data_IF_824639908009
#
_entry.id   IF_824639908009
#
_cell.length_a   1.000
_cell.length_b   1.000
_cell.length_c   1.000
_cell.angle_alpha   90.00
_cell.angle_beta   90.00
_cell.angle_gamma   90.00
#
_symmetry.space_group_name_H-M   'P 1'
#
loop_
_entity.id
_entity.type
_entity.pdbx_description
1 polymer ?
#
# COMPACT_ATOMS: atom_id res chain seq x y z
N UNK A 1 2.37 19.70 -2.32
CA UNK A 1 3.26 19.47 -0.70
C UNK A 1 2.29 19.97 0.15
N UNK A 2 2.04 18.34 1.16
CA UNK A 2 0.47 18.29 2.05
C UNK A 2 0.24 17.04 2.78
N UNK A 3 1.93 16.38 2.67
CA UNK A 3 1.41 15.17 3.74
C UNK A 3 1.58 14.98 4.94
N UNK A 4 2.41 16.10 5.58
CA UNK A 4 3.33 15.97 7.26
C UNK A 4 2.69 16.90 8.29
N UNK A 5 1.62 16.99 7.37
CA UNK A 5 0.72 18.15 8.58
C UNK A 5 -0.30 17.36 9.57
N UNK A 6 -0.77 16.43 9.15
CA UNK A 6 -1.55 15.69 9.64
C UNK A 6 -1.77 14.41 11.20
N UNK A 7 -0.02 14.05 11.42
CA UNK A 7 0.71 13.53 12.30
C UNK A 7 0.88 14.83 13.51
N UNK A 8 1.40 15.62 12.58
CA UNK A 8 2.84 16.98 13.24
C UNK A 8 1.75 17.88 14.63
N UNK A 9 0.51 18.16 13.81
CA UNK A 9 -0.66 19.08 14.61
C UNK A 9 -0.58 18.56 15.86
N UNK A 10 -1.07 17.32 15.83
CA UNK A 10 -1.58 16.63 17.42
C UNK A 10 -0.42 16.09 18.21
N UNK A 11 0.70 15.73 17.77
CA UNK A 11 1.74 15.03 18.22
C UNK A 11 2.45 16.20 18.78
N UNK A 12 3.36 17.41 18.19
CA UNK A 12 3.90 18.57 18.66
C UNK A 12 3.87 19.15 20.09
N UNK A 13 2.08 19.80 19.93
CA UNK A 13 1.94 19.97 21.64
C UNK A 13 1.60 18.75 22.30
N UNK A 14 2.35 17.79 22.25
CA UNK A 14 2.15 16.61 23.53
C UNK A 14 3.58 16.42 23.83
N UNK A 15 4.20 16.38 22.71
CA UNK A 15 5.74 15.43 22.60
C UNK A 15 7.16 16.43 22.25
N UNK A 16 6.48 18.09 22.13
CA UNK A 16 8.11 18.74 21.90
C UNK A 16 7.71 19.78 22.74
N UNK A 17 6.86 20.68 22.90
CA UNK A 17 6.81 21.97 23.42
C UNK A 17 5.78 22.91 23.49
N UNK A 18 4.25 21.83 23.89
CA UNK A 18 2.68 22.32 24.23
C UNK A 18 2.35 23.00 23.34
N UNK A 19 3.32 23.17 21.94
CA UNK A 19 2.20 24.42 21.24
C UNK A 19 2.13 23.57 19.84
N UNK A 20 1.77 24.15 18.90
CA UNK A 20 1.69 23.93 17.59
C UNK A 20 2.80 24.27 16.84
N UNK A 21 2.98 23.05 15.85
CA UNK A 21 3.87 23.68 14.85
C UNK A 21 4.31 25.35 14.33
N UNK A 22 5.44 25.43 14.28
CA UNK A 22 5.70 27.22 13.62
C UNK A 22 5.25 26.93 12.14
N UNK A 23 5.69 26.27 11.37
CA UNK A 23 5.21 26.03 9.83
C UNK A 23 3.55 25.73 9.58
N UNK A 24 3.10 25.67 10.99
CA UNK A 24 1.93 25.37 10.75
C UNK A 24 0.81 26.60 10.79
N UNK A 25 1.55 27.02 11.79
CA UNK A 25 0.42 28.64 12.56
C UNK A 25 0.99 29.46 11.10
N UNK A 26 2.72 29.47 10.43
CA UNK A 26 2.75 30.48 9.21
C UNK A 26 1.76 29.95 8.46
N UNK A 27 1.45 29.27 7.67
CA UNK A 27 0.67 28.79 7.03
C UNK A 27 -1.01 29.11 6.67
N UNK A 28 -1.40 28.56 8.05
CA UNK A 28 -3.01 29.18 8.40
C UNK A 28 -2.75 30.96 8.22
N UNK A 29 -1.49 31.85 8.58
CA UNK A 29 -1.34 33.08 8.68
C UNK A 29 -1.16 33.48 7.04
N UNK A 30 -0.83 32.67 6.46
CA UNK A 30 -0.33 32.87 4.94
C UNK A 30 -1.56 33.03 4.18
N UNK A 31 -2.54 31.73 4.75
CA UNK A 31 -3.80 32.01 3.98
C UNK A 31 -5.03 32.60 4.23
N UNK A 32 -4.71 33.09 5.58
CA UNK A 32 -5.99 34.38 6.27
C UNK A 32 -5.51 35.39 5.57
N UNK A 33 -4.34 36.09 4.88
CA UNK A 33 -3.80 36.81 4.73
C UNK A 33 -4.25 36.66 2.87
N UNK A 34 -4.14 35.54 2.57
CA UNK A 34 -4.48 35.49 1.00
C UNK A 34 -5.87 35.41 0.93
N UNK A 35 -6.69 35.08 1.46
CA UNK A 35 -8.17 34.97 1.54
C UNK A 35 -9.00 35.56 2.57
N UNK A 36 -8.72 37.11 2.22
CA UNK A 36 -9.64 37.76 3.78
C UNK A 36 -11.38 37.71 3.96
N UNK A 37 -11.78 37.38 3.03
CA UNK A 37 -13.14 37.33 2.51
C UNK A 37 -13.38 35.72 2.76
N UNK A 38 -12.99 34.93 3.30
CA UNK A 38 -12.70 33.63 3.79
C UNK A 38 -12.05 33.08 5.00
N UNK A 39 -12.79 32.99 6.27
CA UNK A 39 -12.36 32.25 6.82
C UNK A 39 -11.76 30.83 6.35
N UNK A 40 -10.44 30.90 6.33
CA UNK A 40 -9.89 29.29 5.96
C UNK A 40 -9.82 28.37 7.06
N UNK A 41 -9.56 28.55 7.85
CA UNK A 41 -10.03 28.05 9.77
C UNK A 41 -9.48 28.44 10.61
N UNK A 42 -10.08 29.01 11.77
CA UNK A 42 -9.49 29.47 13.20
C UNK A 42 -8.62 28.63 14.17
N UNK A 43 -7.52 28.48 13.78
CA UNK A 43 -6.55 27.87 15.03
C UNK A 43 -6.31 28.32 15.84
N UNK A 44 -6.75 27.59 17.39
CA UNK A 44 -7.01 28.28 18.27
C UNK A 44 -5.32 28.89 18.88
N UNK A 45 -5.11 29.53 19.81
CA UNK A 45 -3.67 29.61 20.46
C UNK A 45 -3.35 29.04 21.95
N UNK A 46 -2.72 28.36 22.30
CA UNK A 46 -2.29 27.56 23.70
C UNK A 46 -1.53 29.13 24.23
N UNK A 47 -2.50 29.28 25.75
CA UNK A 47 -1.81 30.03 26.55
C UNK A 47 -0.95 29.40 27.19
N UNK A 48 0.04 30.19 28.11
CA UNK A 48 1.54 29.29 28.51
C UNK A 48 0.93 28.33 29.70
N UNK A 49 -0.04 28.84 30.46
CA UNK A 49 -0.66 27.38 31.26
C UNK A 49 -1.46 26.08 30.55
N UNK A 50 -1.77 26.67 29.68
CA UNK A 50 -2.39 25.23 28.56
C UNK A 50 -1.13 24.75 28.32
N UNK A 51 0.03 25.24 27.72
CA UNK A 51 1.13 24.88 26.63
C UNK A 51 1.70 23.94 28.00
N UNK A 52 2.18 24.38 29.27
CA UNK A 52 2.79 23.19 31.08
C UNK A 52 1.72 22.11 30.38
N UNK A 53 0.66 22.54 30.89
CA UNK A 53 -0.44 21.43 31.05
C UNK A 53 -0.62 19.95 29.98
N UNK A 54 -0.23 20.44 28.93
CA UNK A 54 -0.43 19.92 27.24
C UNK A 54 0.85 18.88 27.31
N UNK A 55 2.03 19.45 27.49
CA UNK A 55 3.32 19.43 27.27
C UNK A 55 3.56 18.05 27.86
N UNK A 56 4.17 17.03 27.40
CA UNK A 56 4.56 15.31 28.63
C UNK A 56 3.29 14.72 29.00
N UNK A 57 2.41 14.78 28.46
CA UNK A 57 0.87 14.31 29.04
C UNK A 57 0.61 13.13 28.60
N UNK A 58 1.62 12.49 27.96
CA UNK A 58 1.61 10.89 26.79
C UNK A 58 2.60 10.25 27.44
N UNK A 59 2.79 8.55 28.03
CA UNK A 59 3.92 8.26 28.09
C UNK A 59 4.46 7.36 26.91
N UNK A 60 3.67 6.85 25.84
CA UNK A 60 4.00 6.09 24.55
C UNK A 60 3.11 6.92 23.35
N UNK A 61 3.64 6.46 22.34
CA UNK A 61 3.39 6.79 21.06
C UNK A 61 2.80 6.05 20.19
N UNK A 62 1.25 5.91 20.24
CA UNK A 62 -0.07 5.46 19.56
C UNK A 62 -0.26 5.59 18.37
N UNK A 63 0.20 4.76 17.51
CA UNK A 63 0.54 5.23 15.73
C UNK A 63 -0.62 4.25 15.14
N UNK A 64 -1.83 4.32 14.44
CA UNK A 64 -2.79 4.24 13.37
C UNK A 64 -1.64 4.18 12.18
N UNK A 65 -1.33 3.34 11.61
CA UNK A 65 -0.90 2.85 10.06
C UNK A 65 -1.31 2.54 9.11
N UNK A 66 -1.99 2.18 8.00
CA UNK A 66 -2.69 1.90 7.20
C UNK A 66 -2.00 1.83 5.72
N UNK A 67 -2.03 3.19 5.08
CA UNK A 67 -1.61 3.51 3.70
C UNK A 67 -1.19 4.62 3.76
N UNK A 68 0.30 4.88 2.34
CA UNK A 68 0.97 5.79 2.40
C UNK A 68 0.49 6.50 0.96
N UNK A 69 0.73 7.67 0.76
CA UNK A 69 0.16 8.75 -0.50
C UNK A 69 1.15 8.93 -0.72
N UNK A 70 1.45 8.86 -1.87
CA UNK A 70 2.64 9.95 -2.82
C UNK A 70 2.18 11.54 -2.64
N UNK A 71 2.84 12.26 -2.26
CA UNK A 71 2.48 13.75 -1.86
C UNK A 71 3.59 14.43 -3.07
N UNK A 72 2.90 15.12 -3.90
CA UNK A 72 3.47 15.87 -5.23
C UNK A 72 3.30 17.72 -5.12
N UNK A 73 4.29 18.14 -5.52
CA UNK A 73 3.84 19.46 -5.98
C UNK A 73 2.61 19.99 -6.47
N UNK A 74 2.55 19.27 -7.33
CA UNK A 74 0.98 19.06 -8.57
C UNK A 74 0.30 18.44 -7.56
N UNK A 75 -1.00 19.60 -8.17
CA UNK A 75 -2.33 19.14 -8.01
C UNK A 75 -3.10 17.88 -8.65
N UNK A 76 -3.57 16.81 -7.99
CA UNK A 76 -4.07 15.83 -8.65
C UNK A 76 -3.47 13.75 -8.67
N UNK A 77 -2.64 13.77 -8.15
CA UNK A 77 -2.18 12.14 -7.67
C UNK A 77 -2.17 11.60 -6.36
N UNK A 78 -3.15 10.99 -6.82
CA UNK A 78 -3.02 9.62 -5.69
C UNK A 78 -2.37 8.83 -6.10
N UNK A 79 -1.24 8.27 -6.20
CA UNK A 79 -0.90 6.99 -5.77
C UNK A 79 -0.54 5.93 -4.83
N UNK A 80 0.09 5.29 -4.34
CA UNK A 80 0.37 4.71 -3.10
C UNK A 80 1.79 4.25 -3.63
N UNK A 81 2.24 4.81 -2.17
CA UNK A 81 4.24 4.24 -2.01
C UNK A 81 4.19 3.27 -1.72
N UNK A 82 5.33 1.98 -1.79
CA UNK A 82 5.13 1.24 -1.29
C UNK A 82 6.02 1.16 0.00
N UNK A 83 6.30 2.66 0.56
CA UNK A 83 7.39 2.38 1.70
C UNK A 83 7.33 3.71 2.64
N UNK A 84 6.03 3.24 3.26
CA UNK A 84 5.12 3.61 4.71
C UNK A 84 5.61 3.40 6.15
N UNK A 85 5.45 3.02 6.39
CA UNK A 85 5.02 2.44 7.67
C UNK A 85 7.34 2.73 8.45
N UNK A 86 7.77 1.64 8.26
CA UNK A 86 9.29 2.14 8.38
C UNK A 86 9.94 3.83 8.18
N UNK A 87 9.72 4.69 7.00
CA UNK A 87 10.04 5.82 6.95
C UNK A 87 9.06 6.62 8.39
N UNK A 88 7.62 6.49 8.37
CA UNK A 88 7.28 7.16 9.18
C UNK A 88 7.77 6.80 10.69
N UNK A 89 7.89 5.87 11.05
CA UNK A 89 8.62 5.49 12.10
C UNK A 89 9.74 6.14 12.42
N UNK A 90 11.15 6.05 11.52
CA UNK A 90 12.23 7.03 11.63
C UNK A 90 11.88 8.49 11.35
N UNK A 91 11.06 9.25 11.26
CA UNK A 91 10.61 10.82 11.09
C UNK A 91 10.18 10.73 12.29
N UNK A 92 8.67 10.07 12.91
CA UNK A 92 8.25 9.50 14.58
C UNK A 92 9.92 10.04 15.83
N UNK A 93 10.55 9.13 15.30
CA UNK A 93 12.11 9.29 16.24
C UNK A 93 12.92 9.92 15.93
N UNK A 94 12.80 10.67 14.76
CA UNK A 94 14.09 11.98 14.84
C UNK A 94 13.25 13.16 15.35
N UNK A 95 11.66 13.59 15.12
CA UNK A 95 11.20 14.90 15.29
C UNK A 95 10.46 14.62 16.43
N UNK A 96 10.52 13.85 17.21
CA UNK A 96 9.45 14.07 18.37
C UNK A 96 10.32 12.87 19.71
N UNK A 97 11.53 11.94 19.43
CA UNK A 97 11.68 11.31 20.39
C UNK A 97 13.51 11.48 21.18
N UNK A 98 13.86 12.87 20.73
CA UNK A 98 15.47 13.30 20.49
C UNK A 98 16.20 13.03 20.69
N UNK A 99 16.69 12.37 19.13
CA UNK A 99 18.22 11.78 18.90
C UNK A 99 19.24 12.83 19.36
N UNK A 100 18.87 14.39 19.74
CA UNK A 100 19.78 14.94 19.67
C UNK A 100 21.66 14.51 20.99
N UNK A 101 20.97 13.24 21.72
CA UNK A 101 22.14 12.97 22.21
C UNK A 101 22.03 11.44 21.84
N UNK A 102 21.86 10.65 20.40
CA UNK A 102 22.20 9.60 20.51
C UNK A 102 22.36 9.48 19.30
N UNK A 103 22.41 10.58 18.03
CA UNK A 103 23.88 10.97 16.87
C UNK A 103 25.04 11.15 16.94
N UNK A 104 25.49 10.52 17.91
CA UNK A 104 27.05 10.30 18.32
C UNK A 104 27.20 8.95 17.93
N UNK A 105 26.70 7.96 17.41
CA UNK A 105 26.81 6.55 16.97
C UNK A 105 25.98 6.30 15.95
N UNK A 106 26.75 6.59 14.56
CA UNK A 106 26.26 6.24 12.81
C UNK A 106 25.96 4.82 12.70
N UNK A 107 24.83 4.14 13.39
CA UNK A 107 24.72 2.73 13.18
C UNK A 107 23.27 2.68 13.62
N UNK A 108 22.29 2.44 12.37
CA UNK A 108 20.76 2.17 13.62
C UNK A 108 20.20 2.60 14.44
N UNK A 109 19.95 4.17 14.21
CA UNK A 109 18.63 4.42 15.00
C UNK A 109 17.43 3.34 15.29
N UNK A 110 17.46 2.22 16.46
CA UNK A 110 16.31 1.48 16.05
C UNK A 110 14.99 2.47 17.13
N UNK A 111 14.03 1.95 16.23
CA UNK A 111 12.78 2.22 16.82
C UNK A 111 12.07 1.36 17.86
N UNK A 112 11.72 1.84 18.93
CA UNK A 112 11.61 1.44 19.83
C UNK A 112 9.77 0.82 19.97
N UNK A 113 9.44 -0.03 19.28
CA UNK A 113 7.91 -0.66 18.95
C UNK A 113 8.07 -1.81 20.04
N UNK A 114 6.78 -1.49 20.92
CA UNK A 114 6.85 -2.92 22.11
C UNK A 114 5.61 -3.38 21.41
N UNK A 115 4.26 -2.98 20.72
CA UNK A 115 3.32 -4.05 19.81
C UNK A 115 2.90 -3.42 18.85
N UNK A 116 1.77 -4.46 18.66
CA UNK A 116 1.23 -4.24 17.12
C UNK A 116 0.31 -4.95 17.50
N UNK A 117 -1.77 -3.72 17.03
CA UNK A 117 -2.72 -4.40 17.58
C UNK A 117 -3.49 -4.26 15.74
N UNK A 118 -3.85 -5.38 15.41
CA UNK A 118 -4.75 -5.95 13.92
C UNK A 118 -5.68 -5.07 13.69
N UNK A 119 -6.29 -3.97 12.72
CA UNK A 119 -7.49 -3.68 13.23
C UNK A 119 -8.71 -4.13 12.10
N UNK A 120 -9.27 -5.05 12.30
CA UNK A 120 -9.60 -5.43 13.54
C UNK A 120 -9.65 -6.89 13.89
N UNK A 121 -10.17 -7.29 15.07
CA UNK A 121 -10.84 -8.32 15.50
C UNK A 121 -11.38 -9.23 15.00
N UNK A 122 -12.63 -8.46 14.29
CA UNK A 122 -13.94 -9.16 14.04
C UNK A 122 -14.45 -7.99 12.81
N UNK A 123 -15.37 -8.24 11.82
CA UNK A 123 -15.91 -7.43 11.12
C UNK A 123 -16.87 -6.64 11.60
N UNK A 124 -16.93 -5.20 11.57
CA UNK A 124 -17.45 -4.29 12.54
C UNK A 124 -18.27 -3.28 11.52
N UNK A 125 -18.65 -2.37 12.05
CA UNK A 125 -19.23 -1.19 11.29
C UNK A 125 -18.53 0.19 10.86
N UNK A 126 -18.32 0.34 9.60
CA UNK A 126 -17.15 0.55 9.20
C UNK A 126 -17.20 2.12 8.89
N UNK A 127 -18.23 2.67 10.03
CA UNK A 127 -18.45 4.22 9.36
C UNK A 127 -19.40 4.41 8.45
N UNK A 128 -19.23 5.65 7.40
CA UNK A 128 -19.51 5.62 6.38
C UNK A 128 -20.23 4.60 5.40
N UNK A 129 -19.13 3.64 5.41
CA UNK A 129 -18.81 2.75 4.08
C UNK A 129 -19.62 1.38 5.39
N UNK A 130 -20.47 1.65 6.30
CA UNK A 130 -21.14 0.54 6.71
C UNK A 130 -20.38 -0.49 7.17
N UNK A 131 -21.52 -1.95 6.42
CA UNK A 131 -20.98 -3.39 6.59
C UNK A 131 -20.06 -3.61 5.13
N UNK A 132 -19.86 -3.06 4.03
CA UNK A 132 -19.35 -2.96 3.00
C UNK A 132 -18.42 -3.56 2.91
N UNK A 133 -17.64 -2.82 4.12
CA UNK A 133 -15.73 -3.50 3.75
C UNK A 133 -15.54 -4.15 4.94
N UNK A 134 -14.78 -5.02 5.16
CA UNK A 134 -14.43 -6.06 6.13
C UNK A 134 -13.49 -6.15 6.63
N UNK A 135 -12.81 -5.76 7.32
CA UNK A 135 -11.14 -5.45 7.91
C UNK A 135 -11.06 -6.63 8.88
N UNK A 136 -11.85 -7.35 9.45
CA UNK A 136 -11.82 -8.04 10.63
C UNK A 136 -11.06 -9.16 10.51
N UNK A 137 -10.17 -10.04 11.26
CA UNK A 137 -9.80 -11.64 11.08
C UNK A 137 -10.63 -12.27 11.46
N UNK A 138 -12.14 -12.01 12.11
CA UNK A 138 -13.02 -13.10 12.05
C UNK A 138 -14.10 -12.63 11.35
N UNK A 139 -14.89 -13.59 10.37
CA UNK A 139 -15.93 -12.96 9.88
C UNK A 139 -17.26 -13.35 10.72
N UNK A 140 -18.32 -12.17 10.59
CA UNK A 140 -19.14 -12.05 11.71
C UNK A 140 -20.44 -11.81 10.44
N UNK A 141 -21.53 -12.63 10.64
CA UNK A 141 -22.88 -12.32 9.50
C UNK A 141 -24.13 -11.07 10.81
N UNK A 142 -23.77 -10.30 9.97
CA UNK A 142 -25.11 -9.23 10.58
C UNK A 142 -26.02 -9.66 10.36
N UNK A 143 -26.95 -10.33 9.28
CA UNK A 143 -27.62 -10.95 8.76
C UNK A 143 -28.66 -12.01 10.00
N UNK A 144 -27.66 -12.60 10.67
CA UNK A 144 -27.97 -13.56 11.93
C UNK A 144 -27.64 -12.57 13.05
N UNK A 145 -28.97 -13.04 13.94
CA UNK A 145 -29.13 -12.64 15.62
C UNK A 145 -27.78 -13.14 16.41
N UNK A 146 -27.50 -13.85 15.75
CA UNK A 146 -26.42 -15.22 16.68
C UNK A 146 -25.38 -14.30 17.06
N UNK A 147 -24.60 -13.56 15.71
CA UNK A 147 -23.57 -12.70 15.42
C UNK A 147 -22.38 -13.81 15.31
N UNK A 148 -22.59 -14.82 15.23
CA UNK A 148 -21.26 -16.13 15.27
C UNK A 148 -19.89 -15.51 14.55
N UNK A 149 -19.12 -15.53 14.99
CA UNK A 149 -17.72 -15.11 15.00
C UNK A 149 -16.74 -16.43 14.13
N UNK A 150 -16.44 -16.19 12.60
CA UNK A 150 -16.15 -17.21 11.81
C UNK A 150 -14.50 -16.74 11.89
N UNK A 151 -13.67 -17.89 11.86
CA UNK A 151 -12.09 -17.53 11.80
C UNK A 151 -11.98 -17.45 9.99
N UNK A 152 -11.57 -16.62 9.41
CA UNK A 152 -11.07 -16.24 8.39
C UNK A 152 -9.23 -16.60 7.94
N UNK A 153 -9.04 -16.91 7.15
CA UNK A 153 -7.69 -17.15 6.68
C UNK A 153 -6.70 -16.50 7.53
N UNK A 154 -6.76 -15.21 7.24
CA UNK A 154 -5.61 -14.34 8.20
C UNK A 154 -5.78 -14.54 9.65
N UNK A 155 -6.84 -15.12 10.11
CA UNK A 155 -7.17 -15.35 11.78
C UNK A 155 -5.95 -16.73 12.04
N UNK A 156 -5.71 -17.45 11.02
CA UNK A 156 -4.85 -18.33 11.67
C UNK A 156 -3.56 -17.97 12.26
N UNK A 157 -2.99 -18.55 13.08
CA UNK A 157 -1.42 -18.82 13.41
C UNK A 157 -0.37 -18.79 12.02
N UNK A 158 -0.01 -17.47 12.41
CA UNK A 158 1.18 -17.49 11.63
C UNK A 158 2.36 -18.41 12.05
N UNK A 159 2.46 -19.55 11.52
CA UNK A 159 3.04 -20.62 11.73
C UNK A 159 4.88 -19.73 12.08
N UNK A 160 6.03 -20.75 12.62
CA UNK A 160 6.96 -20.08 12.78
C UNK A 160 7.52 -19.03 11.49
N UNK A 161 7.39 -17.79 12.19
CA UNK A 161 7.66 -16.67 10.78
C UNK A 161 9.09 -16.55 10.93
N UNK A 162 9.54 -16.84 9.51
CA UNK A 162 11.40 -16.73 9.75
C UNK A 162 11.62 -15.51 9.87
N UNK A 163 11.22 -14.36 10.41
CA UNK A 163 11.59 -13.44 11.54
C UNK A 163 11.70 -13.44 12.63
N UNK A 164 11.27 -14.72 13.10
CA UNK A 164 11.20 -15.17 14.75
C UNK A 164 12.61 -15.84 15.20
N UNK A 165 13.54 -16.37 14.37
CA UNK A 165 14.67 -16.90 14.05
C UNK A 165 15.61 -15.66 14.32
N UNK A 166 16.63 -16.12 15.53
CA UNK A 166 17.53 -14.66 15.77
C UNK A 166 18.62 -15.06 14.85
N UNK A 167 18.71 -14.17 13.60
CA UNK A 167 19.92 -13.96 12.16
C UNK A 167 20.83 -14.21 13.00
N UNK A 168 21.59 -15.10 13.09
CA UNK A 168 23.36 -14.82 13.48
C UNK A 168 23.94 -13.46 12.92
N UNK A 169 24.11 -12.34 14.11
CA UNK A 169 24.87 -11.72 13.73
C UNK A 169 26.25 -11.80 12.97
N UNK A 170 26.52 -11.01 11.69
CA UNK A 170 27.49 -11.05 11.10
C UNK A 170 27.66 -12.27 10.22
N UNK A 171 26.94 -11.86 8.90
CA UNK A 171 27.52 -12.84 7.20
C UNK A 171 28.37 -11.52 6.78
N UNK A 172 29.32 -11.16 5.72
CA UNK A 172 29.19 -10.22 5.26
C UNK A 172 28.87 -10.16 3.77
N UNK A 173 28.43 -9.00 3.30
CA UNK A 173 27.17 -9.12 3.12
C UNK A 173 27.44 -9.93 1.32
N UNK A 174 26.10 -10.51 1.41
CA UNK A 174 26.24 -11.79 0.06
C UNK A 174 26.54 -11.57 -0.81
N UNK A 175 27.46 -12.20 -1.61
CA UNK A 175 28.19 -11.48 -2.85
C UNK A 175 26.84 -11.76 -4.09
N UNK A 176 27.05 -10.55 -4.92
CA UNK A 176 25.75 -9.87 -5.95
C UNK A 176 25.75 -11.18 -6.04
N UNK A 177 24.02 -10.68 -6.35
CA UNK A 177 22.88 -11.79 -6.45
C UNK A 177 23.55 -12.73 -7.78
N UNK A 178 23.40 -13.97 -7.57
CA UNK A 178 23.60 -15.28 -8.45
C UNK A 178 22.47 -14.88 -9.72
N UNK A 179 22.91 -14.54 -10.76
CA UNK A 179 21.67 -14.27 -12.05
C UNK A 179 21.45 -15.67 -12.50
N UNK A 180 20.44 -15.86 -11.62
CA UNK A 180 19.68 -17.04 -12.32
C UNK A 180 19.07 -17.36 -13.97
N UNK A 181 20.73 -17.57 -14.89
CA UNK A 181 20.49 -18.02 -15.98
C UNK A 181 19.98 -19.25 -16.32
N UNK A 182 18.66 -19.68 -17.26
CA UNK A 182 17.68 -20.44 -18.05
C UNK A 182 17.97 -20.69 -19.55
N UNK A 183 18.64 -21.55 -19.44
CA UNK A 183 18.17 -22.37 -21.22
C UNK A 183 16.90 -22.01 -21.38
N UNK A 184 16.73 -21.25 -22.58
CA UNK A 184 15.20 -21.11 -23.09
C UNK A 184 15.44 -21.09 -24.81
N UNK A 185 14.83 -22.20 -25.59
CA UNK A 185 15.32 -22.56 -26.79
C UNK A 185 16.99 -22.61 -27.05
N UNK A 186 17.16 -22.72 -26.29
CA UNK A 186 19.07 -23.15 -26.86
C UNK A 186 19.84 -21.67 -26.57
N UNK A 187 19.09 -20.46 -25.91
CA UNK A 187 20.06 -19.57 -25.36
C UNK A 187 19.90 -19.27 -24.01
N UNK A 188 20.93 -19.14 -23.54
CA UNK A 188 21.10 -18.86 -22.22
C UNK A 188 20.80 -17.24 -21.91
N UNK A 189 19.98 -17.17 -20.94
CA UNK A 189 18.85 -15.84 -20.59
C UNK A 189 18.28 -15.90 -18.94
N UNK A 190 18.27 -15.04 -18.66
CA UNK A 190 17.52 -14.40 -17.49
C UNK A 190 16.11 -14.62 -17.58
N UNK A 191 15.82 -16.10 -16.45
CA UNK A 191 14.79 -15.81 -16.08
C UNK A 191 13.42 -15.30 -16.71
N UNK A 192 13.55 -14.06 -16.23
CA UNK A 192 12.67 -12.85 -16.50
C UNK A 192 12.62 -12.08 -18.01
N UNK A 193 13.88 -12.54 -18.79
CA UNK A 193 13.97 -12.18 -20.43
C UNK A 193 12.83 -13.26 -20.90
N UNK A 194 13.59 -14.83 -20.51
CA UNK A 194 12.65 -16.01 -21.14
C UNK A 194 10.90 -15.98 -21.23
N UNK A 195 10.79 -15.57 -20.14
CA UNK A 195 8.85 -15.04 -19.45
C UNK A 195 8.55 -14.52 -20.80
N UNK A 196 8.67 -13.61 -21.18
CA UNK A 196 8.47 -12.30 -21.70
C UNK A 196 9.05 -12.61 -23.50
N UNK A 197 10.05 -13.39 -23.84
CA UNK A 197 10.04 -14.12 -25.11
C UNK A 197 8.58 -14.95 -25.08
N UNK A 198 8.65 -15.48 -24.34
CA UNK A 198 7.01 -16.59 -24.58
C UNK A 198 6.22 -16.11 -24.84
N UNK A 199 5.64 -14.84 -24.26
CA UNK A 199 4.48 -14.53 -24.24
C UNK A 199 4.92 -13.85 -25.61
N UNK A 200 5.97 -12.76 -26.29
CA UNK A 200 5.63 -12.20 -27.27
C UNK A 200 5.11 -13.84 -28.90
N UNK A 201 6.07 -14.74 -28.43
CA UNK A 201 6.26 -15.80 -29.34
C UNK A 201 5.00 -16.58 -29.65
N UNK A 202 3.92 -16.74 -28.18
CA UNK A 202 3.04 -16.91 -28.31
C UNK A 202 1.79 -15.81 -28.84
N UNK A 203 1.78 -15.02 -28.78
CA UNK A 203 1.14 -13.46 -29.64
C UNK A 203 1.48 -13.64 -30.96
N UNK A 204 2.42 -13.82 -31.58
CA UNK A 204 3.18 -14.10 -32.74
C UNK A 204 2.53 -15.06 -33.66
N UNK A 205 2.59 -16.23 -32.81
CA UNK A 205 1.50 -17.33 -33.55
C UNK A 205 0.51 -17.34 -33.36
N UNK A 206 -0.68 -16.98 -32.16
CA UNK A 206 -2.00 -16.38 -32.49
C UNK A 206 -2.27 -15.65 -33.82
N UNK A 207 -1.39 -14.51 -33.95
CA UNK A 207 -1.68 -13.52 -34.95
C UNK A 207 -1.32 -14.68 -36.00
N UNK A 208 -0.70 -15.43 -36.44
CA UNK A 208 -0.61 -15.89 -37.15
C UNK A 208 -1.04 -17.63 -37.81
N UNK A 209 -1.78 -17.93 -37.25
CA UNK A 209 -2.70 -19.37 -36.97
C UNK A 209 -4.41 -19.06 -37.22
N UNK A 210 -4.16 -18.15 -36.14
CA UNK A 210 -6.01 -17.68 -35.95
C UNK A 210 -6.75 -17.39 -37.58
N UNK A 211 -5.66 -16.33 -38.43
CA UNK A 211 -6.97 -15.82 -39.73
C UNK A 211 -6.54 -17.70 -40.62
N UNK A 212 -5.47 -18.01 -40.30
CA UNK A 212 -5.44 -19.25 -41.49
C UNK A 212 -6.48 -20.11 -41.25
N UNK A 213 -6.69 -20.20 -39.74
CA UNK A 213 -7.56 -21.86 -39.44
C UNK A 213 -8.95 -20.73 -39.92
N UNK A 214 -9.49 -19.64 -39.27
CA UNK A 214 -10.61 -18.81 -39.98
C UNK A 214 -10.90 -19.20 -41.45
N UNK A 215 -9.92 -18.62 -42.67
CA UNK A 215 -9.47 -18.96 -43.27
C UNK A 215 -10.63 -20.47 -43.93
N UNK A 216 -9.55 -21.32 -43.50
CA UNK A 216 -9.76 -22.70 -43.36
C UNK A 216 -11.61 -22.94 -43.14
N UNK A 217 -11.76 -22.29 -42.13
CA UNK A 217 -13.75 -22.84 -41.68
C UNK A 217 -14.20 -22.26 -42.58
N UNK A 218 -13.71 -20.83 -43.66
CA UNK A 218 -14.78 -20.16 -44.68
C UNK A 218 -14.42 -20.78 -45.79
N UNK A 219 -13.68 -21.32 -46.22
CA UNK A 219 -13.53 -22.36 -47.54
C UNK A 219 -14.18 -23.54 -47.41
N UNK A 220 -14.22 -24.57 -46.22
CA UNK A 220 -14.99 -25.67 -45.66
C UNK A 220 -16.14 -25.16 -45.78
N UNK A 221 -16.82 -24.09 -44.88
CA UNK A 221 -18.60 -23.51 -45.53
C UNK A 221 -18.78 -23.29 -46.74
N UNK A 222 -17.76 -22.90 -47.42
CA UNK A 222 -18.14 -22.93 -48.73
C UNK A 222 -18.84 -23.57 -49.71
N UNK A 223 -17.42 -24.89 -49.40
CA UNK A 223 -17.64 -26.02 -50.16
C UNK A 223 -18.89 -26.59 -49.53
N UNK A 224 -19.13 -27.01 -48.50
CA UNK A 224 -20.80 -27.62 -47.86
C UNK A 224 -21.33 -27.09 -48.70
N UNK A 225 -21.71 -25.46 -48.34
CA UNK A 225 -22.75 -24.86 -49.79
C UNK A 225 -23.09 -25.18 -50.92
N UNK A 226 -21.87 -25.13 -51.17
CA UNK A 226 -21.96 -25.46 -53.02
C UNK A 226 -22.63 -27.18 -53.62
N UNK A 227 -21.78 -28.04 -52.76
CA UNK A 227 -22.42 -29.14 -52.65
C UNK A 227 -23.46 -29.28 -52.43
N UNK A 228 -24.34 -28.86 -51.58
CA UNK A 228 -25.79 -28.89 -50.88
C UNK A 228 -26.56 -28.33 -52.15
N UNK A 229 -26.08 -27.39 -52.83
CA UNK A 229 -26.77 -26.84 -53.84
C UNK A 229 -26.51 -27.56 -55.24
N UNK A 230 -25.84 -28.07 -55.58
CA UNK A 230 -25.91 -28.71 -56.32
C UNK A 230 -26.12 -30.68 -56.51
N UNK A 231 -26.33 -31.12 -55.13
CA UNK A 231 -27.58 -32.50 -54.57
C UNK A 231 -28.88 -31.29 -54.96
N UNK A 232 -29.09 -30.49 -54.83
CA UNK A 232 -30.50 -29.99 -54.64
C UNK A 232 -31.10 -30.00 -56.60
N UNK A 233 -30.04 -29.48 -57.30
CA UNK A 233 -30.32 -29.39 -58.66
C UNK A 233 -30.51 -30.63 -59.64
N UNK A 234 -29.54 -31.36 -59.18
CA UNK A 234 -29.69 -33.07 -59.49
C UNK A 234 -30.96 -34.08 -59.40
N UNK A 235 -32.00 -33.42 -58.13
CA UNK A 235 -33.16 -33.64 -57.70
C UNK A 235 -34.51 -33.17 -58.45
N UNK A 236 -33.64 -32.27 -59.22
CA UNK A 236 -35.64 -31.60 -60.31
C UNK A 236 -35.13 -32.13 -62.02
#
# INVERSE_FOLDING_TARGET
LGGWTNLVWFAHPIFVDGDYPVLLKAQIEQKRKACPLSEPARLPVFTGDERRRIHGTADFFGLNDYASRLVSNSVGGCTTAPWGLRRLLHFILAEYLDISKAWANQAAARVDVRGYTVWSLMGNFEWAAGYAERFGLFYVNCSDYTLARIPKASAAPLGPHECLNPQPEGTPAPPLAVVDRGVFLGLELLSGVAEVALYIIALALGIVVAPIFGAYRLVKRQLKRKAAVSLNMQRM
#
